data_IF_790818465292
#
_entry.id   IF_790818465292
#
_cell.length_a   1.000
_cell.length_b   1.000
_cell.length_c   1.000
_cell.angle_alpha   90.00
_cell.angle_beta   90.00
_cell.angle_gamma   90.00
#
_symmetry.space_group_name_H-M   'P 1'
#
loop_
_entity.id
_entity.type
_entity.pdbx_description
1 polymer ?
#
# COMPACT_ATOMS: atom_id res chain seq x y z
N UNK A 1 -5.89 27.27 2.59
CA UNK A 1 -4.63 27.66 2.37
C UNK A 1 -4.26 25.87 1.45
N UNK A 2 -4.71 25.02 1.31
CA UNK A 2 -4.71 24.54 0.26
C UNK A 2 -3.79 22.98 0.41
N UNK A 3 -3.43 22.61 2.08
CA UNK A 3 -2.09 21.74 2.05
C UNK A 3 -2.73 20.85 2.02
N UNK A 4 -1.84 19.68 1.20
CA UNK A 4 -2.12 18.50 0.64
C UNK A 4 -1.87 17.13 1.63
N UNK A 5 -0.71 17.72 2.87
CA UNK A 5 -0.67 16.60 3.43
C UNK A 5 -0.45 17.61 4.73
N UNK A 6 -0.41 16.99 6.18
CA UNK A 6 -0.32 17.76 7.25
C UNK A 6 0.45 16.52 8.12
N UNK A 7 1.61 16.21 8.98
CA UNK A 7 2.06 15.52 10.40
C UNK A 7 2.21 16.33 11.47
N UNK A 8 1.87 15.66 12.58
CA UNK A 8 2.09 16.24 13.90
C UNK A 8 2.77 15.49 14.58
N UNK A 9 3.46 15.97 15.09
CA UNK A 9 4.91 15.26 16.17
C UNK A 9 4.81 16.04 17.47
N UNK A 10 5.04 15.12 18.78
CA UNK A 10 5.27 16.10 19.98
C UNK A 10 6.33 16.18 20.24
N UNK A 11 6.74 17.59 20.66
CA UNK A 11 8.04 17.96 20.77
C UNK A 11 8.00 18.46 22.76
N UNK A 12 9.10 17.30 23.36
CA UNK A 12 8.72 18.00 24.80
C UNK A 12 7.15 17.56 25.38
N UNK A 13 6.61 17.89 26.89
CA UNK A 13 5.81 17.59 27.62
C UNK A 13 4.56 18.06 27.18
N UNK A 14 4.55 19.66 26.09
CA UNK A 14 3.51 20.53 26.54
C UNK A 14 3.61 21.27 24.65
N UNK A 15 4.49 20.85 23.99
CA UNK A 15 4.42 21.29 22.70
C UNK A 15 4.06 20.21 21.71
N UNK A 16 3.66 20.52 20.18
CA UNK A 16 3.37 19.55 18.93
C UNK A 16 3.86 20.95 18.20
N UNK A 17 4.46 19.91 17.40
CA UNK A 17 5.06 20.40 15.91
C UNK A 17 4.31 19.97 15.00
N UNK A 18 3.60 20.96 14.02
CA UNK A 18 2.68 20.89 13.07
C UNK A 18 3.60 21.25 11.44
N UNK A 19 3.83 20.41 11.06
CA UNK A 19 4.08 20.21 9.48
C UNK A 19 3.12 20.32 8.80
N UNK A 20 3.10 21.22 7.83
CA UNK A 20 1.95 21.47 6.59
C UNK A 20 3.03 21.45 5.41
N UNK A 21 2.51 20.34 4.32
CA UNK A 21 3.10 20.55 3.28
C UNK A 21 2.19 21.73 1.61
N UNK A 22 2.32 22.39 1.58
CA UNK A 22 2.13 23.18 0.16
C UNK A 22 2.71 23.21 -1.16
N UNK A 23 1.83 22.76 -1.74
CA UNK A 23 2.13 22.75 -3.35
C UNK A 23 3.16 23.96 -4.20
N UNK A 24 4.46 24.00 -4.31
CA UNK A 24 5.11 24.91 -5.15
C UNK A 24 4.49 24.97 -6.70
N UNK A 25 4.19 25.68 -7.43
CA UNK A 25 4.34 26.95 -7.14
C UNK A 25 2.90 28.25 -6.72
N UNK A 26 2.23 27.28 -6.13
CA UNK A 26 0.76 28.02 -5.88
C UNK A 26 0.90 28.83 -4.59
N UNK A 27 1.88 28.88 -4.01
CA UNK A 27 2.31 30.01 -2.54
C UNK A 27 3.25 30.78 -2.70
N UNK A 28 2.57 31.78 -1.99
CA UNK A 28 3.58 33.54 -2.42
C UNK A 28 3.80 33.18 -0.90
N UNK A 29 4.36 33.96 -1.28
CA UNK A 29 4.96 34.92 0.26
C UNK A 29 4.33 35.82 1.34
N UNK A 30 3.40 36.57 0.50
CA UNK A 30 2.11 37.18 1.61
C UNK A 30 1.15 35.94 1.68
N UNK A 31 0.87 34.31 1.16
CA UNK A 31 0.24 33.68 1.54
C UNK A 31 0.92 32.94 2.71
N UNK A 32 1.98 32.84 2.88
CA UNK A 32 2.48 32.41 4.20
C UNK A 32 2.55 33.68 5.24
N UNK A 33 2.77 35.04 4.85
CA UNK A 33 2.79 36.06 5.72
C UNK A 33 1.08 36.16 6.37
N UNK A 34 -0.13 35.77 5.68
CA UNK A 34 -1.22 35.90 5.67
C UNK A 34 -1.78 35.06 6.77
N UNK A 35 -1.19 33.52 6.40
CA UNK A 35 -1.37 32.19 7.19
C UNK A 35 -0.58 32.53 8.85
N UNK A 36 0.37 33.23 8.76
CA UNK A 36 0.99 33.60 10.09
C UNK A 36 0.54 34.09 11.16
N UNK A 37 -0.21 36.00 10.09
CA UNK A 37 -0.83 36.93 11.26
C UNK A 37 -2.36 35.70 11.31
N UNK A 38 -2.61 34.87 10.57
CA UNK A 38 -4.40 34.20 10.60
C UNK A 38 -4.07 33.25 11.79
N UNK A 39 -2.92 32.64 11.95
CA UNK A 39 -2.43 31.85 13.52
C UNK A 39 -1.97 32.14 14.44
N UNK A 40 -1.81 33.97 14.42
CA UNK A 40 -1.36 35.01 15.34
C UNK A 40 -2.73 35.29 15.84
N UNK A 41 -3.82 35.48 15.51
CA UNK A 41 -5.12 36.25 15.58
C UNK A 41 -5.63 34.92 16.35
N UNK A 42 -6.17 33.42 15.98
CA UNK A 42 -6.66 32.98 15.97
C UNK A 42 -5.85 32.10 17.90
N UNK A 43 -4.60 32.32 17.67
CA UNK A 43 -4.22 31.80 19.52
C UNK A 43 -4.21 32.67 20.40
N UNK A 44 -4.42 34.21 19.70
CA UNK A 44 -4.51 35.33 20.90
C UNK A 44 -6.03 35.09 21.21
N UNK A 45 -7.44 34.50 20.36
CA UNK A 45 -8.82 34.59 20.42
C UNK A 45 -8.34 33.46 22.07
N UNK A 46 -7.35 32.49 21.45
CA UNK A 46 -7.91 31.01 22.08
C UNK A 46 -7.40 31.18 23.30
N UNK A 47 -6.46 32.51 23.56
CA UNK A 47 -5.99 32.08 25.08
C UNK A 47 -4.48 31.85 24.98
N UNK A 48 -4.14 31.23 23.85
CA UNK A 48 -2.85 30.55 23.52
C UNK A 48 -1.91 30.82 23.40
N UNK A 49 -0.28 30.14 23.68
CA UNK A 49 0.74 30.49 23.11
C UNK A 49 0.81 31.08 21.58
N UNK A 50 1.45 31.64 20.76
CA UNK A 50 1.27 32.94 19.20
C UNK A 50 2.43 31.53 19.16
N UNK A 51 2.11 30.34 18.08
CA UNK A 51 2.51 29.51 17.43
C UNK A 51 3.71 30.46 16.64
N UNK A 52 5.12 29.50 16.46
CA UNK A 52 6.04 29.99 15.71
C UNK A 52 5.69 29.28 14.24
N UNK A 53 5.79 30.21 12.74
CA UNK A 53 5.77 29.35 11.80
C UNK A 53 7.20 29.56 11.27
N UNK A 54 7.77 28.66 10.66
CA UNK A 54 9.02 28.03 10.31
C UNK A 54 8.66 27.93 8.14
N UNK A 55 8.95 27.97 7.60
CA UNK A 55 9.00 27.96 6.27
C UNK A 55 10.11 27.13 5.64
N UNK A 56 10.13 26.45 4.52
CA UNK A 56 11.16 25.90 3.69
C UNK A 56 10.66 25.98 2.87
N UNK A 57 11.36 25.37 0.96
CA UNK A 57 11.27 25.17 0.43
C UNK A 57 11.88 23.37 -0.02
N UNK A 58 11.31 23.00 -0.14
CA UNK A 58 11.42 21.31 -0.56
C UNK A 58 11.75 21.13 -1.61
N UNK A 59 13.29 20.67 -2.23
CA UNK A 59 13.02 20.35 -3.56
C UNK A 59 12.76 19.21 -3.96
N UNK A 60 11.78 18.68 -4.68
CA UNK A 60 11.35 17.56 -4.94
C UNK A 60 12.46 16.34 -4.80
N UNK A 61 14.03 16.34 -5.57
CA UNK A 61 15.48 15.71 -4.84
C UNK A 61 15.59 14.99 -3.70
N UNK A 62 15.21 16.40 -2.38
CA UNK A 62 15.73 16.25 -1.54
C UNK A 62 14.86 15.23 -0.90
N UNK A 63 13.31 15.85 -0.77
CA UNK A 63 12.61 14.43 -0.08
C UNK A 63 12.63 13.67 -0.55
N UNK A 64 12.91 13.31 -1.66
CA UNK A 64 13.11 11.49 -2.23
C UNK A 64 14.48 11.12 -2.13
N UNK A 65 15.67 11.54 -1.55
CA UNK A 65 16.87 11.25 -0.83
C UNK A 65 16.65 11.45 0.27
N UNK A 66 15.78 12.00 1.49
CA UNK A 66 15.54 11.79 2.90
C UNK A 66 15.35 10.73 3.37
N UNK A 67 14.07 9.86 2.93
CA UNK A 67 13.35 8.92 3.15
C UNK A 67 14.43 7.22 2.79
N UNK A 68 14.74 7.82 1.53
CA UNK A 68 15.75 6.83 0.80
C UNK A 68 17.01 5.95 1.80
N UNK A 69 17.66 6.57 2.82
CA UNK A 69 18.72 7.29 3.89
C UNK A 69 18.08 5.71 5.24
N UNK A 70 16.77 5.90 5.22
CA UNK A 70 16.48 5.23 6.22
C UNK A 70 15.81 4.12 5.78
N UNK A 71 15.43 3.93 5.01
CA UNK A 71 15.03 2.53 4.27
C UNK A 71 15.69 1.48 4.54
N UNK A 72 15.50 0.51 4.86
CA UNK A 72 16.48 -1.14 4.95
C UNK A 72 16.27 -2.03 4.63
N UNK A 73 16.51 -2.60 3.70
CA UNK A 73 16.00 -4.47 3.66
C UNK A 73 15.43 -4.97 4.54
N UNK A 74 14.06 -5.85 3.92
CA UNK A 74 13.09 -6.13 5.15
C UNK A 74 13.13 -7.66 4.84
N UNK A 75 13.12 -8.52 6.12
CA UNK A 75 12.54 -10.24 5.92
C UNK A 75 11.09 -9.62 6.29
N UNK A 76 10.28 -10.18 5.15
CA UNK A 76 8.88 -10.75 5.50
C UNK A 76 8.29 -12.12 4.95
N UNK A 77 8.00 -12.61 6.29
CA UNK A 77 7.37 -13.93 6.43
C UNK A 77 9.16 -15.20 6.36
N UNK A 78 9.10 -16.07 5.86
CA UNK A 78 10.13 -17.48 5.95
C UNK A 78 10.72 -16.82 4.63
N UNK A 79 10.33 -16.40 3.20
CA UNK A 79 10.69 -16.63 2.09
C UNK A 79 10.74 -15.78 1.17
N UNK A 80 10.36 -14.28 1.76
CA UNK A 80 10.77 -13.03 0.91
C UNK A 80 11.93 -12.31 1.99
N UNK A 81 13.00 -11.60 1.37
CA UNK A 81 13.47 -10.12 1.23
C UNK A 81 13.21 -8.85 0.74
N UNK A 82 12.32 -8.21 1.00
CA UNK A 82 12.25 -6.82 0.36
C UNK A 82 13.67 -5.81 0.37
N UNK A 83 14.14 -5.38 -0.57
CA UNK A 83 15.17 -5.02 -0.62
C UNK A 83 15.17 -3.71 -1.60
N UNK A 84 15.61 -2.59 -0.97
CA UNK A 84 15.31 -0.95 -1.79
C UNK A 84 16.28 -1.19 -3.22
N UNK A 85 15.93 -0.63 -4.36
CA UNK A 85 16.42 -1.26 -5.33
C UNK A 85 18.00 -0.47 -5.50
N UNK A 86 18.61 0.28 -4.83
CA UNK A 86 19.37 1.65 -4.60
C UNK A 86 20.59 0.59 -3.35
N UNK A 87 20.23 -0.34 -2.85
CA UNK A 87 20.91 -1.03 -1.85
C UNK A 87 21.43 -2.38 -2.32
N UNK A 88 22.07 -2.84 -2.31
CA UNK A 88 23.11 -4.13 -2.16
C UNK A 88 22.22 -5.16 -1.23
N UNK A 89 21.65 -6.43 -1.36
CA UNK A 89 21.25 -7.24 -0.37
C UNK A 89 21.84 -7.81 0.14
N UNK A 90 21.30 -8.02 1.44
CA UNK A 90 22.36 -8.74 2.20
C UNK A 90 21.90 -10.02 1.58
N UNK A 91 23.36 -11.41 2.41
CA UNK A 91 22.88 -12.78 1.66
C UNK A 91 21.63 -13.29 2.35
N UNK A 92 20.85 -14.04 1.70
CA UNK A 92 19.42 -14.03 1.79
C UNK A 92 19.37 -16.05 1.39
N UNK A 93 19.45 -16.70 1.59
CA UNK A 93 19.70 -17.83 1.68
C UNK A 93 18.39 -18.53 1.52
N UNK A 94 17.92 -19.45 0.76
CA UNK A 94 16.64 -19.57 0.71
C UNK A 94 15.02 -18.47 0.07
N UNK A 95 15.81 -17.07 0.07
CA UNK A 95 14.33 -16.27 0.48
C UNK A 95 14.73 -15.95 -1.47
N UNK A 96 13.16 -15.65 -2.08
CA UNK A 96 13.01 -14.70 -2.68
C UNK A 96 13.19 -13.39 -2.59
N UNK A 97 14.16 -12.60 -3.51
CA UNK A 97 14.39 -10.89 -3.65
C UNK A 97 13.79 -10.33 -4.40
N UNK A 98 13.32 -9.45 -3.22
CA UNK A 98 12.14 -8.75 -4.07
C UNK A 98 12.86 -7.21 -4.15
N UNK A 99 13.63 -6.82 -5.11
CA UNK A 99 14.05 -5.12 -5.65
C UNK A 99 12.67 -3.99 -5.71
N UNK A 100 12.32 -3.21 -5.17
CA UNK A 100 11.59 -2.22 -4.81
C UNK A 100 12.27 -0.68 -5.23
N UNK A 101 11.69 -0.06 -6.16
CA UNK A 101 11.62 1.44 -6.33
C UNK A 101 9.88 1.60 -6.02
N UNK A 102 9.83 2.63 -4.79
CA UNK A 102 8.38 2.98 -4.89
C UNK A 102 7.97 4.04 -5.40
N UNK A 103 9.18 4.63 -5.61
CA UNK A 103 8.89 6.05 -6.30
C UNK A 103 7.89 7.10 -5.15
N UNK A 104 6.88 7.62 -5.63
CA UNK A 104 6.11 8.13 -5.11
C UNK A 104 4.58 7.27 -4.30
N UNK A 105 4.82 6.27 -5.51
CA UNK A 105 3.45 5.07 -4.60
C UNK A 105 3.50 4.59 -3.72
N UNK A 106 1.98 4.11 -2.52
CA UNK A 106 2.25 3.40 -1.93
C UNK A 106 2.60 2.08 -1.67
N UNK A 107 3.18 1.40 -0.33
CA UNK A 107 3.59 -0.02 -0.63
C UNK A 107 5.34 -0.19 -0.37
N UNK A 108 5.58 0.46 0.24
CA UNK A 108 7.50 0.38 0.64
C UNK A 108 7.55 -1.06 1.45
N UNK A 109 6.63 -2.17 1.87
CA UNK A 109 7.04 -3.13 2.67
C UNK A 109 6.79 -3.29 3.83
N UNK A 110 6.73 -2.11 4.45
CA UNK A 110 6.99 -1.48 6.53
C UNK A 110 5.65 -1.17 6.83
N UNK A 111 4.47 -1.25 6.20
CA UNK A 111 3.14 -1.12 6.85
C UNK A 111 2.82 -2.54 6.99
N UNK A 112 2.17 -2.78 8.06
CA UNK A 112 1.74 -3.50 8.72
C UNK A 112 0.90 -4.42 7.66
N UNK A 113 -0.46 -3.83 7.18
CA UNK A 113 -1.37 -4.22 5.70
C UNK A 113 -0.42 -4.78 5.14
N UNK A 114 0.81 -4.41 4.19
CA UNK A 114 1.58 -4.98 3.35
C UNK A 114 1.97 -6.05 3.53
N UNK A 115 2.60 -6.12 4.92
CA UNK A 115 3.17 -7.22 5.40
C UNK A 115 2.20 -8.36 5.90
N UNK A 116 0.92 -8.09 6.38
CA UNK A 116 0.07 -8.73 6.39
C UNK A 116 -0.61 -10.40 5.31
N UNK A 117 -0.58 -9.19 3.87
CA UNK A 117 -0.36 -9.31 2.73
C UNK A 117 0.52 -10.28 2.37
N UNK A 118 1.86 -10.35 2.33
CA UNK A 118 2.91 -10.48 1.75
C UNK A 118 3.16 -12.17 2.47
N UNK A 119 2.40 -12.06 3.90
CA UNK A 119 2.69 -13.68 4.70
C UNK A 119 1.87 -14.43 3.73
N UNK A 120 0.21 -14.09 4.26
CA UNK A 120 -0.74 -14.22 3.70
C UNK A 120 -0.67 -15.20 2.11
N UNK A 121 -0.02 -14.66 1.14
CA UNK A 121 0.73 -14.81 -0.25
C UNK A 121 1.27 -15.75 -0.27
N UNK A 122 2.54 -15.79 0.46
CA UNK A 122 3.78 -17.43 0.95
C UNK A 122 2.49 -18.26 0.96
N UNK A 123 1.66 -18.13 2.35
CA UNK A 123 0.96 -19.44 2.79
C UNK A 123 0.06 -20.01 1.18
N UNK A 124 -0.41 -18.79 0.97
CA UNK A 124 -1.02 -19.33 -0.21
C UNK A 124 -0.58 -20.20 -1.00
N UNK A 125 0.81 -19.66 -2.00
CA UNK A 125 1.50 -20.17 -2.99
C UNK A 125 1.80 -21.34 -2.43
N UNK A 126 2.69 -21.41 -1.77
CA UNK A 126 3.91 -22.43 -1.15
C UNK A 126 3.03 -23.24 -0.67
N UNK A 127 1.61 -23.47 0.55
CA UNK A 127 1.34 -24.27 0.93
C UNK A 127 0.56 -25.62 0.04
N UNK A 128 0.18 -24.26 -0.87
CA UNK A 128 -1.24 -25.36 -1.97
C UNK A 128 -1.04 -26.15 -3.19
N UNK A 129 0.29 -26.78 -2.89
CA UNK A 129 0.55 -28.17 -3.66
C UNK A 129 0.99 -27.27 -5.39
N UNK A 130 1.47 -26.29 -5.24
CA UNK A 130 2.55 -26.07 -6.68
C UNK A 130 1.26 -25.01 -6.96
N UNK A 131 2.60 -23.96 -6.92
CA UNK A 131 1.69 -22.39 -7.84
C UNK A 131 1.96 -22.57 -8.92
N UNK A 132 2.24 -23.60 -9.42
CA UNK A 132 2.21 -24.01 -11.27
C UNK A 132 1.00 -23.79 -11.55
N UNK A 133 0.36 -22.64 -12.39
CA UNK A 133 -0.45 -22.25 -12.88
C UNK A 133 -1.83 -21.52 -12.33
N UNK A 134 -1.14 -20.94 -10.68
CA UNK A 134 -1.86 -19.91 -10.14
C UNK A 134 -2.51 -18.96 -11.23
N UNK A 135 -3.29 -18.26 -11.28
CA UNK A 135 -2.96 -16.84 -11.51
C UNK A 135 -3.48 -16.21 -10.47
N UNK A 136 -3.37 -14.82 -10.16
CA UNK A 136 -3.58 -13.85 -9.06
C UNK A 136 -3.91 -12.54 -10.00
N UNK A 137 -4.90 -11.87 -9.00
CA UNK A 137 -4.98 -10.44 -9.29
C UNK A 137 -4.65 -9.68 -8.12
N UNK A 138 -3.84 -8.42 -8.35
CA UNK A 138 -3.58 -7.56 -7.10
C UNK A 138 -4.18 -5.81 -7.89
N UNK A 139 -5.37 -6.03 -7.02
CA UNK A 139 -6.08 -4.67 -7.14
C UNK A 139 -6.14 -3.37 -6.60
N UNK A 140 -5.38 -2.51 -7.00
CA UNK A 140 -4.76 -1.39 -5.79
C UNK A 140 -3.50 -1.41 -5.83
N UNK A 141 -2.82 -1.74 -6.57
CA UNK A 141 -1.27 -2.40 -6.62
C UNK A 141 -0.28 -1.38 -6.26
N UNK A 142 -0.42 -0.17 -6.58
CA UNK A 142 0.49 0.78 -5.85
C UNK A 142 1.76 0.95 -6.58
N UNK A 143 2.84 0.24 -5.63
CA UNK A 143 4.27 0.02 -6.14
C UNK A 143 4.61 -1.23 -6.66
N UNK A 144 3.00 -2.10 -6.71
CA UNK A 144 3.23 -3.65 -7.31
C UNK A 144 3.64 -4.78 -6.25
N UNK A 145 4.88 -4.37 -5.16
CA UNK A 145 5.04 -5.50 -3.60
C UNK A 145 4.10 -6.39 -3.69
N UNK A 146 2.54 -6.69 -3.96
CA UNK A 146 2.24 -7.66 -4.17
C UNK A 146 2.34 -8.33 -4.86
N UNK A 147 2.05 -8.12 -5.99
CA UNK A 147 2.35 -8.51 -7.52
C UNK A 147 3.61 -8.84 -7.86
N UNK A 148 4.55 -8.40 -7.46
CA UNK A 148 6.00 -8.98 -6.79
C UNK A 148 6.28 -10.52 -6.53
N UNK A 149 5.51 -9.86 -5.44
CA UNK A 149 5.51 -11.07 -4.59
C UNK A 149 5.22 -12.50 -4.66
N UNK A 150 3.62 -12.23 -5.12
CA UNK A 150 2.92 -12.80 -5.70
C UNK A 150 3.66 -14.37 -7.10
N UNK A 151 4.22 -13.15 -8.16
CA UNK A 151 5.04 -13.82 -9.23
C UNK A 151 6.11 -14.47 -8.79
N UNK A 152 7.68 -13.67 -7.61
CA UNK A 152 8.24 -14.75 -7.14
C UNK A 152 7.26 -16.26 -6.09
N UNK A 153 6.93 -15.75 -5.14
CA UNK A 153 6.31 -16.89 -4.86
C UNK A 153 5.90 -17.92 -5.74
N UNK A 154 5.78 -17.72 -7.57
CA UNK A 154 5.37 -19.18 -8.43
C UNK A 154 3.96 -18.46 -8.78
N UNK A 155 3.80 -17.39 -8.65
CA UNK A 155 2.17 -17.51 -9.53
C UNK A 155 2.73 -17.26 -11.24
N UNK A 156 1.71 -17.94 -11.71
CA UNK A 156 2.18 -18.49 -13.01
C UNK A 156 1.99 -16.62 -13.83
N UNK A 157 0.91 -16.00 -13.44
CA UNK A 157 0.73 -14.75 -13.97
C UNK A 157 -0.21 -13.59 -12.79
N UNK A 158 0.02 -12.81 -12.80
CA UNK A 158 -0.09 -11.73 -11.85
C UNK A 158 -0.85 -10.64 -13.08
N UNK A 159 -2.51 -10.34 -12.34
CA UNK A 159 -3.26 -9.35 -12.99
C UNK A 159 -2.87 -8.05 -12.11
N UNK A 160 -2.04 -7.04 -12.31
CA UNK A 160 -1.89 -5.99 -11.59
C UNK A 160 -2.60 -4.64 -11.71
N UNK A 161 -3.58 -3.98 -11.39
CA UNK A 161 -4.75 -2.58 -11.72
C UNK A 161 -4.52 -1.82 -10.72
N UNK A 162 -4.42 -0.67 -11.11
CA UNK A 162 -4.89 0.66 -10.12
C UNK A 162 -5.49 2.01 -10.83
N UNK A 163 -5.93 2.35 -10.65
CA UNK A 163 -6.42 3.69 -10.99
C UNK A 163 -5.70 4.92 -10.97
N UNK A 164 -4.88 4.68 -10.14
CA UNK A 164 -3.82 5.96 -10.14
C UNK A 164 -2.51 5.76 -11.43
N UNK A 165 -2.40 6.76 -12.50
CA UNK A 165 -1.43 6.45 -13.34
C UNK A 165 0.26 6.50 -13.11
N UNK A 166 0.40 7.09 -11.56
CA UNK A 166 1.45 6.93 -11.03
C UNK A 166 1.88 5.64 -10.52
N UNK A 167 1.11 4.76 -9.60
CA UNK A 167 1.09 3.63 -9.63
C UNK A 167 0.93 2.49 -10.24
N UNK A 168 0.64 2.47 -11.83
CA UNK A 168 0.68 1.96 -13.00
C UNK A 168 2.11 2.25 -13.30
N UNK A 169 2.54 3.35 -13.55
CA UNK A 169 3.93 3.95 -13.96
C UNK A 169 5.30 2.67 -12.77
N UNK A 170 5.02 2.70 -11.02
CA UNK A 170 5.64 2.25 -10.43
C UNK A 170 5.54 0.80 -10.48
N UNK A 171 4.43 0.26 -10.50
CA UNK A 171 4.64 -1.27 -10.65
C UNK A 171 4.91 -1.60 -11.77
N UNK A 172 4.52 -0.74 -13.10
CA UNK A 172 5.81 -1.43 -14.34
C UNK A 172 7.01 -1.52 -14.28
N UNK A 173 7.96 -0.24 -13.44
CA UNK A 173 8.76 0.02 -13.48
C UNK A 173 10.29 -0.97 -12.08
N UNK A 174 9.34 -1.23 -11.36
CA UNK A 174 9.35 -2.50 -10.36
C UNK A 174 9.45 -4.11 -11.01
N UNK A 175 8.50 -3.86 -11.72
CA UNK A 175 8.27 -5.39 -12.23
C UNK A 175 9.48 -5.19 -13.02
N UNK A 176 9.82 -4.57 -14.34
CA UNK A 176 11.01 -4.70 -15.17
C UNK A 176 12.39 -4.78 -14.32
N UNK A 177 12.27 -4.08 -13.16
CA UNK A 177 13.44 -4.22 -12.29
C UNK A 177 13.67 -5.63 -11.53
N UNK A 178 12.71 -6.23 -11.83
CA UNK A 178 12.66 -8.07 -10.81
C UNK A 178 12.88 -8.59 -12.22
N UNK A 179 12.67 -8.40 -13.71
CA UNK A 179 12.63 -9.56 -14.85
C UNK A 179 11.61 -10.48 -14.81
N UNK A 180 10.11 -9.93 -14.32
CA UNK A 180 8.90 -9.99 -14.20
C UNK A 180 8.05 -9.80 -15.11
N UNK A 181 8.25 -9.38 -16.81
CA UNK A 181 7.51 -8.79 -17.45
C UNK A 181 6.87 -10.01 -17.91
N UNK A 182 7.27 -11.01 -17.99
CA UNK A 182 6.48 -12.07 -18.36
C UNK A 182 5.57 -12.66 -17.73
N UNK A 183 5.28 -12.49 -16.04
CA UNK A 183 4.51 -12.85 -15.26
C UNK A 183 3.90 -11.93 -14.96
N UNK A 184 3.69 -10.05 -15.13
CA UNK A 184 2.37 -9.51 -14.07
C UNK A 184 2.63 -9.05 -16.20
N UNK A 185 1.15 -8.68 -15.78
CA UNK A 185 0.37 -7.40 -16.54
C UNK A 185 0.18 -6.65 -15.81
N UNK A 186 0.06 -5.30 -16.55
CA UNK A 186 -0.01 -4.27 -15.38
C UNK A 186 -0.95 -3.52 -16.29
N UNK A 187 -2.27 -3.16 -15.86
CA UNK A 187 -2.98 -2.14 -16.67
C UNK A 187 -3.96 -1.05 -15.34
N UNK A 188 -4.34 0.50 -16.27
CA UNK A 188 -4.61 1.23 -15.10
C UNK A 188 -6.16 0.84 -15.28
N UNK A 189 -7.02 0.94 -14.09
CA UNK A 189 -8.07 0.35 -14.18
C UNK A 189 -8.46 -0.29 -12.57
N UNK A 190 -9.92 -1.07 -13.01
CA UNK A 190 -9.90 -1.46 -11.30
C UNK A 190 -10.37 -2.90 -11.86
N UNK A 191 -11.65 -3.75 -11.77
CA UNK A 191 -11.84 -5.14 -11.69
C UNK A 191 -11.98 -5.40 -13.29
N UNK A 192 -13.07 -4.38 -13.36
CA UNK A 192 -13.50 -4.44 -15.28
C UNK A 192 -12.31 -4.85 -16.34
N UNK A 193 -10.51 -4.25 -15.49
CA UNK A 193 -9.45 -4.55 -16.89
C UNK A 193 -9.11 -5.93 -16.49
N UNK A 194 -9.32 -6.35 -15.53
CA UNK A 194 -9.28 -8.22 -15.42
C UNK A 194 -9.25 -8.86 -16.37
N UNK A 195 -8.60 -9.29 -17.08
CA UNK A 195 -9.02 -10.45 -18.64
C UNK A 195 -9.49 -11.39 -18.67
N UNK A 196 -8.99 -11.87 -17.34
CA UNK A 196 -9.58 -13.41 -17.37
C UNK A 196 -9.94 -13.73 -15.90
N UNK A 197 -10.90 -14.72 -15.54
CA UNK A 197 -10.90 -15.03 -13.87
C UNK A 197 -9.57 -15.80 -13.58
N UNK A 198 -9.31 -15.37 -12.21
CA UNK A 198 -8.27 -15.68 -11.46
C UNK A 198 -8.46 -16.73 -11.05
N UNK A 199 -7.31 -17.20 -9.99
CA UNK A 199 -7.47 -18.41 -8.72
C UNK A 199 -7.93 -17.52 -7.71
N UNK A 200 -6.96 -16.27 -7.30
CA UNK A 200 -6.73 -15.79 -6.06
C UNK A 200 -6.62 -14.00 -6.42
N UNK A 201 -6.97 -13.38 -5.31
CA UNK A 201 -7.01 -11.66 -5.43
C UNK A 201 -6.88 -11.22 -4.12
N UNK A 202 -5.76 -10.38 -4.57
CA UNK A 202 -4.87 -9.58 -3.02
C UNK A 202 -5.71 -7.87 -3.54
N UNK A 203 -6.17 -7.56 -2.10
CA UNK A 203 -6.43 -6.32 -2.11
C UNK A 203 -6.02 -5.40 -1.15
N UNK A 204 -5.12 -4.47 -1.08
CA UNK A 204 -4.87 -3.57 0.01
C UNK A 204 -4.82 -2.42 0.18
N UNK A 205 -6.56 -1.80 0.44
CA UNK A 205 -6.80 -0.27 0.04
C UNK A 205 -7.62 -0.10 0.75
N UNK A 206 -8.30 0.90 1.26
CA UNK A 206 -9.06 1.13 1.95
C UNK A 206 -10.35 0.32 1.99
N UNK A 207 -10.92 0.23 3.42
CA UNK A 207 -11.75 -0.93 3.65
C UNK A 207 -13.54 -0.56 3.11
N UNK A 208 -13.77 1.08 3.09
CA UNK A 208 -14.72 1.37 2.16
C UNK A 208 -14.88 1.03 0.88
N UNK A 209 -13.77 0.75 0.19
CA UNK A 209 -13.63 1.04 -1.35
C UNK A 209 -13.38 -0.61 -1.45
N UNK A 210 -13.02 -1.53 -0.40
CA UNK A 210 -13.13 -3.09 -0.38
C UNK A 210 -14.72 -3.27 -0.78
N UNK A 211 -15.55 -3.06 0.57
CA UNK A 211 -16.98 -3.03 0.40
C UNK A 211 -17.64 -2.77 -0.73
N UNK A 212 -17.32 -1.85 -1.31
CA UNK A 212 -18.11 -1.15 -2.61
C UNK A 212 -17.96 -2.27 -4.12
N UNK A 213 -16.59 -3.02 -3.37
CA UNK A 213 -16.25 -3.86 -5.15
C UNK A 213 -16.46 -5.51 -4.12
N UNK A 214 -16.73 -5.92 -3.41
CA UNK A 214 -16.76 -7.25 -3.01
C UNK A 214 -18.14 -8.00 -3.61
N UNK A 215 -19.32 -7.14 -4.23
CA UNK A 215 -20.29 -7.88 -5.02
C UNK A 215 -19.63 -8.55 -6.57
N UNK A 216 -18.82 -7.47 -6.68
CA UNK A 216 -18.34 -8.00 -8.25
C UNK A 216 -16.55 -8.81 -8.43
N UNK A 217 -16.35 -8.96 -7.16
CA UNK A 217 -14.85 -10.36 -6.84
C UNK A 217 -15.43 -11.21 -7.24
N UNK A 218 -16.71 -11.89 -7.36
CA UNK A 218 -17.54 -12.96 -7.81
C UNK A 218 -17.17 -13.17 -9.38
N UNK A 219 -17.12 -11.93 -10.43
CA UNK A 219 -16.91 -11.93 -11.60
C UNK A 219 -15.82 -12.28 -12.27
N UNK A 220 -14.30 -11.78 -11.53
CA UNK A 220 -12.93 -12.02 -11.77
C UNK A 220 -12.29 -13.62 -11.04
N UNK A 221 -12.89 -13.68 -9.71
CA UNK A 221 -12.59 -15.07 -9.24
C UNK A 221 -12.99 -16.06 -9.76
N UNK A 222 -12.43 -17.27 -9.76
CA UNK A 222 -13.18 -18.59 -10.23
C UNK A 222 -13.64 -19.15 -9.05
N UNK A 223 -14.56 -20.16 -9.13
CA UNK A 223 -14.86 -21.01 -7.89
C UNK A 223 -14.16 -21.61 -7.14
N UNK A 224 -13.53 -21.90 -5.87
CA UNK A 224 -12.95 -22.51 -5.20
C UNK A 224 -11.97 -21.37 -4.68
N UNK A 225 -11.66 -20.63 -5.61
CA UNK A 225 -10.79 -19.31 -5.42
C UNK A 225 -10.80 -18.54 -3.91
N UNK A 226 -9.99 -17.56 -3.68
CA UNK A 226 -9.90 -16.87 -2.75
C UNK A 226 -9.21 -15.47 -2.74
N UNK A 227 -9.59 -15.07 -1.42
CA UNK A 227 -9.14 -13.52 -1.74
C UNK A 227 -8.20 -13.64 -0.36
N UNK A 228 -7.69 -12.35 -0.15
CA UNK A 228 -6.54 -11.31 0.59
C UNK A 228 -7.10 -10.16 0.39
N UNK A 229 -7.46 -9.55 1.77
CA UNK A 229 -7.82 -8.31 1.61
C UNK A 229 -7.36 -7.66 3.14
N UNK A 230 -6.72 -6.55 3.15
CA UNK A 230 -6.27 -5.58 3.86
C UNK A 230 -6.34 -4.01 3.72
N UNK A 231 -5.90 -3.62 4.44
CA UNK A 231 -5.80 -1.80 4.52
C UNK A 231 -7.04 -2.23 5.08
N UNK A 232 -7.93 -2.26 6.39
CA UNK A 232 -8.62 -2.68 6.43
C UNK A 232 -8.06 -2.56 8.54
N UNK A 233 -9.05 -1.53 8.76
CA UNK A 233 -8.53 -1.64 10.86
C UNK A 233 -9.31 -2.06 11.13
N UNK A 234 -8.93 -2.77 12.56
CA UNK A 234 -9.97 -4.22 13.21
C UNK A 234 -10.79 -3.52 13.17
N UNK A 235 -11.91 -2.27 13.78
CA UNK A 235 -12.87 -2.05 14.22
C UNK A 235 -13.95 -2.33 12.65
N UNK A 236 -13.16 -2.08 11.48
CA UNK A 236 -13.84 -2.37 10.30
C UNK A 236 -14.15 -4.16 10.03
N UNK A 237 -13.19 -4.64 10.62
CA UNK A 237 -13.25 -6.44 9.79
C UNK A 237 -14.47 -6.82 9.94
N UNK A 238 -15.73 -6.60 11.40
CA UNK A 238 -16.70 -7.08 10.84
C UNK A 238 -17.48 -6.78 9.80
N UNK A 239 -17.62 -5.63 9.82
CA UNK A 239 -18.63 -5.01 8.49
C UNK A 239 -17.69 -5.61 7.13
N UNK A 240 -16.67 -5.77 6.71
CA UNK A 240 -16.00 -6.61 5.68
C UNK A 240 -16.77 -8.10 5.68
N UNK A 241 -16.35 -8.76 6.70
CA UNK A 241 -16.91 -10.20 6.91
C UNK A 241 -18.54 -10.49 6.80
N UNK A 242 -19.01 -9.93 6.97
CA UNK A 242 -20.42 -9.45 7.22
C UNK A 242 -20.99 -9.29 5.32
N UNK A 243 -20.44 -8.57 4.72
CA UNK A 243 -20.51 -8.24 3.20
C UNK A 243 -19.81 -9.14 2.65
N UNK A 244 -18.85 -10.23 3.10
CA UNK A 244 -18.16 -10.72 2.37
C UNK A 244 -19.41 -11.84 2.26
N UNK A 245 -19.91 -12.39 3.80
CA UNK A 245 -20.61 -13.52 4.02
C UNK A 245 -21.97 -13.52 2.96
N UNK A 246 -22.16 -12.34 3.06
CA UNK A 246 -23.50 -12.09 2.31
C UNK A 246 -23.20 -12.03 0.70
N UNK A 247 -22.49 -12.49 0.24
CA UNK A 247 -21.94 -12.33 -1.37
C UNK A 247 -21.14 -13.67 -1.34
N UNK A 248 -21.32 -14.52 -0.48
CA UNK A 248 -20.75 -15.96 -0.47
C UNK A 248 -19.26 -16.38 -0.65
N UNK A 249 -19.19 -15.63 0.07
CA UNK A 249 -17.51 -15.92 0.86
C UNK A 249 -17.56 -16.76 2.11
N UNK A 250 -16.40 -17.15 2.29
CA UNK A 250 -16.41 -17.64 3.90
C UNK A 250 -15.12 -17.19 3.91
N UNK A 251 -15.04 -16.42 4.95
CA UNK A 251 -14.12 -15.87 5.70
C UNK A 251 -13.28 -17.34 6.95
N UNK A 252 -12.07 -17.45 6.32
CA UNK A 252 -11.25 -18.76 6.46
C UNK A 252 -10.22 -17.75 7.75
N UNK A 253 -9.96 -17.08 7.51
CA UNK A 253 -9.30 -16.24 8.90
C UNK A 253 -8.81 -15.18 8.59
N UNK A 254 -8.79 -14.61 9.84
CA UNK A 254 -8.28 -12.77 10.15
C UNK A 254 -7.08 -12.76 10.84
N UNK A 255 -6.37 -11.89 10.23
CA UNK A 255 -5.26 -12.04 10.71
C UNK A 255 -4.88 -10.52 10.92
N UNK A 256 -4.27 -10.25 12.41
CA UNK A 256 -4.39 -9.04 13.28
C UNK A 256 -2.54 -8.37 13.20
N UNK A 257 -2.25 -7.35 13.03
CA UNK A 257 -1.13 -6.29 13.50
C UNK A 257 -0.98 -5.05 13.82
N UNK A 258 -1.29 -4.53 14.93
CA UNK A 258 -1.56 -3.49 15.64
C UNK A 258 -3.02 -3.08 15.80
N UNK A 259 -3.66 -2.55 14.70
CA UNK A 259 -5.11 -1.65 14.93
C UNK A 259 -5.54 -2.60 13.11
N UNK A 260 -4.45 -2.90 12.57
CA UNK A 260 -4.64 -3.08 11.24
C UNK A 260 -5.22 -5.01 10.99
N UNK A 261 -5.78 -5.41 10.15
CA UNK A 261 -6.15 -6.58 9.92
C UNK A 261 -6.44 -7.23 8.11
N UNK A 262 -5.96 -8.78 8.22
CA UNK A 262 -6.14 -8.52 6.95
C UNK A 262 -7.13 -10.36 7.34
N UNK A 263 -8.34 -9.68 6.19
CA UNK A 263 -9.20 -11.05 6.04
C UNK A 263 -8.18 -12.32 4.74
N UNK A 264 -8.49 -12.95 4.93
CA UNK A 264 -8.14 -14.35 4.24
C UNK A 264 -9.76 -15.13 4.10
N UNK A 265 -10.27 -14.95 2.85
CA UNK A 265 -11.53 -15.79 2.38
C UNK A 265 -11.48 -16.18 1.37
N UNK A 266 -12.15 -17.53 1.24
CA UNK A 266 -12.48 -19.02 -0.16
C UNK A 266 -13.71 -18.63 -0.17
N UNK A 267 -14.27 -18.52 -2.16
CA UNK A 267 -15.39 -18.94 -2.53
C UNK A 267 -15.86 -20.36 -1.98
N UNK A 268 -17.59 -20.39 -1.48
CA UNK A 268 -18.16 -21.51 -1.44
C UNK A 268 -18.38 -22.54 -2.59
#
# INVERSE_FOLDING_TARGET
>A
FGCRGMTSQAYGEDQICIHAYLPWPHVSLLDLAALSLRLQQDALIAGQRVPKLRWERIEAEDWSSSWKQHWQPQWVGDKLLICPAWLDPPPHPGRHLLRLDPGMAFGTGTHPTTQLCLESLEMRLEGGGGAEGVTVADVGCGSGILSLAAALLGAKRVFAVDIDPLAVQATMHNRDLNGLTDRIVVAQGSLEHIPEMVDGLVCNILADVILDMIPEFRLVVKEGGWLILSGILIEQAKLVAEMLEANEWVVAALWRRGEWCCLNARMT
#
